data_IF_630780465784
#
_entry.id   IF_630780465784
#
_cell.length_a   1.000
_cell.length_b   1.000
_cell.length_c   1.000
_cell.angle_alpha   90.00
_cell.angle_beta   90.00
_cell.angle_gamma   90.00
#
_symmetry.space_group_name_H-M   'P 1'
#
loop_
_entity.id
_entity.type
_entity.pdbx_description
1 polymer ?
#
# COMPACT_ATOMS: atom_id res chain seq x y z
N UNK A 1 22.24 13.87 -19.27
CA UNK A 1 21.15 14.54 -18.55
C UNK A 1 20.69 14.02 -17.81
N UNK A 2 20.94 13.79 -16.57
CA UNK A 2 20.98 12.93 -15.37
C UNK A 2 19.24 12.72 -14.44
N UNK A 3 18.82 11.96 -14.24
CA UNK A 3 17.28 12.14 -13.46
C UNK A 3 17.50 12.78 -12.13
N UNK A 4 18.07 13.73 -12.18
CA UNK A 4 17.97 14.67 -10.74
C UNK A 4 17.40 15.73 -10.33
N UNK A 5 16.22 15.66 -11.09
CA UNK A 5 14.72 16.27 -10.56
C UNK A 5 13.71 15.41 -9.56
N UNK A 6 14.06 15.02 -8.69
CA UNK A 6 13.14 14.16 -7.87
C UNK A 6 12.00 15.11 -7.43
N UNK A 7 10.98 15.62 -8.07
CA UNK A 7 9.99 15.86 -7.59
C UNK A 7 9.45 15.06 -5.68
N UNK A 8 9.65 15.74 -5.16
CA UNK A 8 9.45 15.25 -3.68
C UNK A 8 7.52 14.99 -3.97
N UNK A 9 7.51 14.13 -2.87
CA UNK A 9 6.37 13.68 -2.57
C UNK A 9 5.00 14.65 -2.72
N UNK A 10 3.73 14.48 -2.42
CA UNK A 10 2.48 15.55 -2.45
C UNK A 10 2.01 14.93 -0.95
N UNK A 11 2.01 15.99 0.05
CA UNK A 11 1.17 15.40 0.99
C UNK A 11 -0.35 15.54 0.63
N UNK A 12 -1.02 14.89 1.09
CA UNK A 12 -2.48 14.27 0.94
C UNK A 12 -3.38 14.68 1.80
N UNK A 13 -4.26 15.22 2.08
CA UNK A 13 -5.01 15.45 2.91
C UNK A 13 -6.87 15.27 2.46
N UNK A 14 -8.00 14.23 2.92
CA UNK A 14 -9.28 14.01 2.85
C UNK A 14 -9.76 14.72 4.10
N UNK A 15 -10.76 15.18 3.65
CA UNK A 15 -11.46 16.59 4.58
C UNK A 15 -12.80 15.88 4.54
N UNK A 16 -13.56 15.14 5.45
CA UNK A 16 -14.88 14.85 5.19
C UNK A 16 -15.50 13.90 4.07
N UNK A 17 -14.80 13.13 3.68
CA UNK A 17 -14.98 12.57 1.86
C UNK A 17 -16.28 11.55 2.67
N UNK A 18 -17.71 11.62 1.81
CA UNK A 18 -18.53 11.20 1.59
C UNK A 18 -18.54 10.13 0.03
N UNK A 19 -18.92 9.25 -0.27
CA UNK A 19 -19.13 8.63 -1.16
C UNK A 19 -20.15 7.59 -1.44
N UNK A 20 -21.33 8.02 -2.30
CA UNK A 20 -22.62 6.98 -2.41
C UNK A 20 -22.41 6.40 -4.10
N UNK A 21 -23.36 5.27 -4.36
CA UNK A 21 -23.49 4.85 -5.70
C UNK A 21 -25.06 4.53 -5.53
N UNK A 22 -26.32 5.35 -5.82
CA UNK A 22 -27.49 5.46 -5.96
C UNK A 22 -27.73 5.46 -4.16
N UNK A 23 -28.95 4.80 -3.72
CA UNK A 23 -29.10 4.73 -2.63
C UNK A 23 -27.92 4.17 -1.26
N UNK A 24 -26.62 3.69 -1.71
CA UNK A 24 -25.74 2.64 -0.80
C UNK A 24 -24.70 3.67 -0.89
N UNK A 25 -24.41 4.27 0.25
CA UNK A 25 -23.18 4.80 0.86
C UNK A 25 -21.72 4.10 1.08
N UNK A 26 -20.63 3.86 0.36
CA UNK A 26 -19.67 3.00 0.56
C UNK A 26 -18.15 3.80 1.57
N UNK A 27 -17.98 5.30 1.55
CA UNK A 27 -17.57 6.03 1.83
C UNK A 27 -18.45 7.03 2.93
N UNK A 28 -17.69 7.03 4.14
CA UNK A 28 -18.65 7.90 5.18
C UNK A 28 -17.71 8.93 6.24
N UNK A 29 -17.74 10.46 5.88
CA UNK A 29 -16.74 11.18 6.66
C UNK A 29 -15.41 10.56 6.88
N UNK A 30 -14.58 10.25 5.60
CA UNK A 30 -13.37 9.98 5.51
C UNK A 30 -12.51 11.23 6.28
N UNK A 31 -11.99 10.73 7.31
CA UNK A 31 -10.67 11.83 7.34
C UNK A 31 -8.93 11.43 7.30
N UNK A 32 -8.47 12.03 6.86
CA UNK A 32 -7.21 11.50 6.68
C UNK A 32 -6.33 12.74 6.34
N UNK A 33 -5.16 12.63 6.95
CA UNK A 33 -3.51 12.77 6.37
C UNK A 33 -2.63 12.46 6.50
N UNK A 34 -1.65 12.28 5.08
CA UNK A 34 -0.90 12.00 4.91
C UNK A 34 0.59 12.51 4.56
N UNK A 35 1.61 12.87 5.25
CA UNK A 35 2.44 13.82 5.06
C UNK A 35 3.06 13.22 3.92
N UNK A 36 4.05 14.05 3.13
CA UNK A 36 4.63 14.16 1.96
C UNK A 36 6.02 12.86 1.94
N UNK A 37 5.99 11.88 1.32
CA UNK A 37 6.50 11.21 0.77
C UNK A 37 6.21 9.51 1.75
N UNK A 38 5.76 10.20 3.25
CA UNK A 38 4.83 8.45 3.60
C UNK A 38 4.26 7.75 2.83
N UNK A 39 4.72 6.42 3.22
CA UNK A 39 4.09 5.38 2.51
C UNK A 39 3.29 4.61 3.82
N UNK A 40 1.79 4.67 3.01
CA UNK A 40 0.95 4.54 4.05
C UNK A 40 -0.21 3.06 3.51
N UNK A 41 -0.51 2.12 4.04
CA UNK A 41 -1.23 1.19 3.45
C UNK A 41 -2.61 0.83 3.64
N UNK A 42 -3.90 0.65 3.54
CA UNK A 42 -4.92 0.87 3.54
C UNK A 42 -5.43 -0.60 3.21
N UNK A 43 -6.25 -1.33 4.70
CA UNK A 43 -6.67 -2.37 4.76
C UNK A 43 -7.95 -2.33 4.97
N UNK A 44 -8.62 -2.94 4.82
CA UNK A 44 -10.23 -3.61 5.18
C UNK A 44 -10.74 -4.66 4.39
N UNK A 45 -11.74 -5.52 5.24
CA UNK A 45 -12.84 -6.56 4.43
C UNK A 45 -13.23 -5.98 3.09
N UNK A 46 -13.28 -6.76 2.05
CA UNK A 46 -13.70 -6.80 0.94
C UNK A 46 -15.39 -6.15 0.95
N UNK A 47 -15.02 -4.85 -0.44
CA UNK A 47 -16.60 -4.24 -0.20
C UNK A 47 -16.14 -3.13 1.07
N UNK A 48 -15.40 -2.84 1.74
CA UNK A 48 -15.54 -1.84 2.57
C UNK A 48 -15.31 -0.21 1.74
N UNK A 49 -14.80 -0.09 0.75
CA UNK A 49 -14.61 1.29 -0.08
C UNK A 49 -13.07 1.28 -0.32
N UNK A 50 -12.28 0.44 -0.36
CA UNK A 50 -10.68 0.76 -0.33
C UNK A 50 -10.62 1.31 -1.90
N UNK A 51 -11.00 0.23 -3.05
CA UNK A 51 -10.77 0.82 -4.75
C UNK A 51 -11.47 2.26 -5.19
N UNK A 52 -12.45 2.54 -4.37
CA UNK A 52 -13.20 3.38 -4.25
C UNK A 52 -12.85 4.39 -3.86
N UNK A 53 -11.94 4.97 -2.12
CA UNK A 53 -10.89 5.23 -2.29
C UNK A 53 -9.76 5.67 -3.09
N UNK A 54 -9.41 5.25 -3.63
CA UNK A 54 -8.00 4.67 -4.88
C UNK A 54 -8.62 5.30 -5.79
N UNK A 55 -10.37 4.91 -6.61
CA UNK A 55 -10.16 5.95 -7.59
C UNK A 55 -10.50 7.64 -8.01
N UNK A 56 -11.21 7.87 -6.52
CA UNK A 56 -11.14 9.08 -6.15
C UNK A 56 -10.10 10.28 -6.00
N UNK A 57 -9.14 9.21 -5.20
CA UNK A 57 -7.71 9.62 -5.31
C UNK A 57 -6.89 10.10 -6.68
N UNK A 58 -7.26 9.36 -7.32
CA UNK A 58 -7.02 9.39 -8.87
C UNK A 58 -7.53 9.89 -9.81
N UNK A 59 -8.43 10.61 -9.50
CA UNK A 59 -9.83 11.35 -10.11
C UNK A 59 -10.65 10.83 -11.14
N UNK A 60 -10.31 9.42 -10.90
CA UNK A 60 -10.98 8.60 -12.05
C UNK A 60 -12.74 8.48 -11.74
N UNK A 61 -13.25 8.89 -10.38
CA UNK A 61 -14.53 8.76 -10.09
C UNK A 61 -14.26 10.50 -8.77
N UNK A 62 -15.95 10.97 -8.84
CA UNK A 62 -16.32 11.91 -7.98
C UNK A 62 -16.55 11.86 -6.61
N UNK A 63 -15.98 12.86 -5.69
CA UNK A 63 -16.72 12.19 -4.24
C UNK A 63 -18.49 13.29 -4.17
N UNK A 64 -19.10 12.40 -3.58
CA UNK A 64 -20.62 13.30 -3.01
C UNK A 64 -20.52 14.68 -2.10
N UNK A 65 -19.40 14.54 -1.21
CA UNK A 65 -19.15 15.51 -0.80
C UNK A 65 -18.07 15.39 -0.08
N UNK A 66 -17.25 16.04 0.44
CA UNK A 66 -16.11 16.42 1.07
C UNK A 66 -14.65 17.21 0.38
N UNK A 67 -13.17 16.87 0.30
CA UNK A 67 -12.24 17.31 -0.46
C UNK A 67 -11.65 16.79 -0.25
N UNK A 68 -10.61 16.63 -1.24
CA UNK A 68 -9.54 16.30 -1.61
C UNK A 68 -8.52 17.04 -1.64
N UNK A 69 -7.10 17.06 -1.39
CA UNK A 69 -6.59 18.27 -1.18
C UNK A 69 -4.56 18.06 -1.34
N UNK A 70 -3.75 18.44 -1.81
CA UNK A 70 -2.53 18.18 -1.91
C UNK A 70 -1.99 19.07 -1.33
N UNK A 71 -1.78 19.19 0.02
CA UNK A 71 -1.30 20.27 0.53
C UNK A 71 -2.33 21.38 1.00
N UNK A 72 -2.12 22.35 -0.01
CA UNK A 72 -3.17 23.42 0.37
C UNK A 72 -4.45 23.80 -0.78
N UNK A 73 -3.74 22.98 -2.00
CA UNK A 73 -4.22 23.11 -3.24
C UNK A 73 -5.38 21.53 -3.34
N UNK A 74 -6.62 22.18 -4.30
CA UNK A 74 -7.33 20.59 -4.50
C UNK A 74 -6.49 19.67 -5.19
N UNK A 75 -6.76 18.44 -5.01
CA UNK A 75 -5.75 17.16 -5.42
C UNK A 75 -6.03 17.01 -7.13
N UNK A 76 -6.94 17.30 -7.39
CA UNK A 76 -7.44 17.25 -9.10
C UNK A 76 -6.35 18.35 -9.70
N UNK A 77 -6.07 19.15 -9.17
CA UNK A 77 -4.52 20.33 -9.67
C UNK A 77 -3.59 19.86 -10.05
N UNK A 78 -2.92 18.58 -9.35
CA UNK A 78 -1.90 18.04 -9.48
C UNK A 78 -2.08 16.52 -9.84
N UNK A 79 -3.37 15.91 -10.77
CA UNK A 79 -3.59 14.90 -11.18
C UNK A 79 -2.05 14.36 -12.17
N UNK A 80 -1.55 14.94 -12.64
CA UNK A 80 -0.28 15.08 -13.60
C UNK A 80 0.72 14.09 -12.71
N UNK A 81 0.77 14.53 -11.86
CA UNK A 81 1.51 14.02 -10.88
C UNK A 81 1.47 12.71 -10.07
N UNK A 82 0.26 12.23 -9.93
CA UNK A 82 -0.56 10.89 -9.69
C UNK A 82 -0.55 9.95 -10.50
N UNK A 83 -0.20 8.82 -9.76
CA UNK A 83 -0.39 7.34 -11.12
C UNK A 83 -0.90 6.67 -10.12
N UNK A 84 -1.94 5.28 -10.77
CA UNK A 84 -3.03 4.71 -10.16
C UNK A 84 -1.64 3.10 -10.72
N UNK A 85 -1.39 2.56 -9.98
CA UNK A 85 -1.55 1.23 -10.52
C UNK A 85 -2.32 0.30 -10.27
N UNK A 86 -2.88 -0.47 -11.15
CA UNK A 86 -3.90 -1.27 -10.95
C UNK A 86 -3.24 -3.03 -10.48
N UNK A 87 -4.50 -3.69 -9.82
CA UNK A 87 -4.19 -4.78 -9.51
C UNK A 87 -3.89 -5.87 -11.02
N UNK A 88 -4.18 -5.64 -11.92
CA UNK A 88 -3.90 -6.18 -13.19
C UNK A 88 -2.97 -5.25 -13.95
N UNK A 89 -1.94 -5.55 -14.46
CA UNK A 89 -1.21 -5.03 -15.13
C UNK A 89 -1.29 -4.22 -16.09
N UNK A 90 -2.73 -4.86 -16.83
CA UNK A 90 -2.92 -4.54 -18.21
C UNK A 90 -2.07 -4.11 -19.26
N UNK A 91 -1.19 -4.73 -19.46
CA UNK A 91 -0.06 -4.31 -20.48
C UNK A 91 -1.08 -4.33 -21.52
N UNK A 92 -0.78 -3.72 -22.82
CA UNK A 92 -1.43 -3.55 -24.19
C UNK A 92 -0.85 -4.75 -24.76
N UNK A 93 -1.31 -6.19 -24.79
CA UNK A 93 -0.45 -7.22 -25.49
C UNK A 93 0.02 -7.28 -26.58
N UNK A 94 -0.12 -6.25 -27.87
CA UNK A 94 0.02 -5.82 -28.85
C UNK A 94 0.81 -4.86 -28.65
N UNK A 95 1.89 -4.31 -28.14
CA UNK A 95 2.47 -3.59 -27.59
C UNK A 95 4.12 -4.22 -26.97
N UNK A 96 5.05 -3.88 -27.64
CA UNK A 96 6.87 -4.82 -26.70
C UNK A 96 6.31 -3.59 -25.24
N UNK A 97 7.69 -4.64 -24.53
CA UNK A 97 7.52 -4.09 -23.36
C UNK A 97 8.30 -2.68 -23.24
N UNK A 98 9.24 -1.79 -23.45
CA UNK A 98 9.40 -0.83 -23.84
C UNK A 98 8.23 -0.04 -23.87
N UNK A 99 7.37 -0.11 -24.88
CA UNK A 99 6.14 0.75 -25.29
C UNK A 99 5.15 0.13 -24.73
N UNK A 100 4.92 -0.37 -23.98
CA UNK A 100 4.09 -0.56 -22.40
C UNK A 100 4.16 0.39 -21.44
N UNK A 101 6.00 0.58 -21.50
CA UNK A 101 6.24 1.59 -20.28
C UNK A 101 5.97 3.31 -20.92
N UNK A 102 6.68 2.97 -22.02
CA UNK A 102 6.40 4.81 -22.52
C UNK A 102 4.91 5.11 -22.76
N UNK A 103 3.92 4.71 -22.82
CA UNK A 103 2.52 4.85 -23.22
C UNK A 103 1.77 6.54 -22.69
N UNK A 104 1.44 6.92 -23.48
CA UNK A 104 1.14 8.45 -23.53
C UNK A 104 2.25 9.15 -23.23
N UNK A 105 3.17 9.15 -23.57
CA UNK A 105 4.34 10.00 -23.57
C UNK A 105 5.08 10.60 -25.13
N UNK A 106 5.44 11.48 -25.30
CA UNK A 106 5.75 12.28 -26.83
C UNK A 106 7.11 12.23 -26.67
N UNK A 107 7.57 12.50 -27.91
CA UNK A 107 8.97 13.18 -27.85
C UNK A 107 10.03 12.02 -27.66
N UNK A 108 10.89 12.34 -27.09
CA UNK A 108 12.63 10.99 -27.23
C UNK A 108 12.41 10.22 -25.78
N UNK A 109 10.95 9.99 -25.61
CA UNK A 109 11.09 8.75 -24.14
C UNK A 109 11.86 7.57 -24.13
N UNK A 110 12.25 6.87 -25.02
CA UNK A 110 12.61 5.41 -25.38
C UNK A 110 13.93 5.02 -23.95
N UNK A 111 14.96 6.64 -23.97
CA UNK A 111 15.54 6.33 -22.95
C UNK A 111 15.62 6.15 -21.58
N UNK A 112 14.21 7.38 -20.88
CA UNK A 112 13.68 7.32 -19.59
C UNK A 112 13.01 5.60 -19.89
N UNK A 113 12.19 5.12 -20.48
CA UNK A 113 11.49 4.33 -20.44
C UNK A 113 13.07 2.88 -20.71
N UNK A 114 14.09 3.14 -20.77
CA UNK A 114 14.96 2.22 -20.41
C UNK A 114 15.37 2.01 -19.33
N UNK A 115 15.64 3.33 -18.59
CA UNK A 115 15.68 3.35 -17.12
C UNK A 115 14.80 3.17 -16.49
N UNK A 116 13.93 3.41 -16.61
CA UNK A 116 12.58 2.68 -15.92
C UNK A 116 12.63 1.01 -15.46
N UNK A 117 12.68 0.53 -16.89
CA UNK A 117 12.79 -0.86 -16.78
C UNK A 117 14.10 -1.45 -15.47
N UNK A 118 14.97 -0.54 -16.35
CA UNK A 118 16.45 -0.97 -15.46
C UNK A 118 16.22 -1.12 -13.93
N UNK A 119 16.02 0.25 -13.55
CA UNK A 119 15.16 0.28 -11.97
C UNK A 119 14.09 -0.67 -11.41
N UNK A 120 13.35 -1.37 -12.22
CA UNK A 120 12.80 -3.01 -11.92
C UNK A 120 13.00 -3.84 -12.28
N UNK A 121 14.71 -3.95 -12.67
CA UNK A 121 15.43 -5.07 -13.46
C UNK A 121 15.02 -5.94 -14.37
N UNK A 122 14.51 -5.07 -15.72
CA UNK A 122 13.84 -5.83 -16.93
C UNK A 122 14.47 -4.99 -17.84
N UNK A 123 15.47 -4.76 -17.74
CA UNK A 123 16.42 -3.38 -19.02
C UNK A 123 16.32 -4.46 -20.64
N UNK A 124 16.64 -5.89 -20.07
CA UNK A 124 17.12 -6.72 -21.18
C UNK A 124 16.22 -7.28 -21.73
N UNK A 125 14.79 -7.34 -20.63
CA UNK A 125 13.27 -7.33 -21.75
C UNK A 125 12.98 -6.32 -22.17
N UNK A 126 13.50 -5.72 -22.34
CA UNK A 126 12.99 -4.20 -23.21
C UNK A 126 12.21 -4.41 -24.66
N UNK A 127 12.64 -5.80 -25.40
CA UNK A 127 12.27 -5.79 -26.89
C UNK A 127 10.81 -6.94 -26.82
N UNK A 128 11.08 -7.60 -25.70
CA UNK A 128 9.54 -8.73 -25.87
C UNK A 128 8.70 -8.15 -25.69
N UNK A 129 7.61 -8.96 -26.03
CA UNK A 129 6.22 -9.12 -26.36
C UNK A 129 5.51 -9.18 -24.40
N UNK A 130 4.54 -8.81 -23.91
CA UNK A 130 4.09 -9.17 -22.60
C UNK A 130 3.68 -10.73 -22.66
N UNK A 131 3.24 -11.33 -23.72
CA UNK A 131 3.22 -13.00 -23.34
C UNK A 131 4.06 -13.57 -23.01
N UNK A 132 5.27 -13.15 -23.13
CA UNK A 132 7.00 -14.15 -23.04
C UNK A 132 6.69 -13.73 -21.44
N UNK A 133 6.00 -12.32 -20.42
CA UNK A 133 6.94 -12.40 -19.29
C UNK A 133 5.68 -13.03 -18.49
N UNK A 134 6.68 -13.62 -17.16
CA UNK A 134 5.63 -13.93 -16.06
C UNK A 134 4.63 -12.66 -15.42
N UNK A 135 3.83 -13.40 -14.50
CA UNK A 135 2.63 -12.31 -13.96
C UNK A 135 3.44 -11.64 -13.16
N UNK A 136 4.63 -11.46 -11.90
CA UNK A 136 5.35 -10.94 -11.31
C UNK A 136 6.21 -9.70 -12.47
N UNK A 137 6.66 -10.46 -13.64
CA UNK A 137 7.09 -9.48 -14.36
C UNK A 137 6.77 -8.74 -15.64
N UNK A 138 5.34 -8.92 -15.52
CA UNK A 138 4.31 -7.96 -15.95
C UNK A 138 4.16 -7.17 -15.14
N UNK A 139 3.83 -7.68 -13.38
CA UNK A 139 3.55 -6.23 -12.42
C UNK A 139 4.79 -5.02 -12.31
N UNK A 140 5.79 -5.60 -12.47
CA UNK A 140 7.11 -4.84 -12.59
C UNK A 140 7.01 -4.45 -13.95
N UNK A 141 6.62 -4.23 -15.22
CA UNK A 141 6.47 -3.65 -15.91
C UNK A 141 5.30 -2.45 -15.62
N UNK A 142 4.42 -2.87 -15.37
CA UNK A 142 3.47 -2.12 -14.88
C UNK A 142 3.73 -0.74 -14.42
N UNK A 143 5.16 -0.87 -12.86
CA UNK A 143 5.42 -0.44 -12.32
C UNK A 143 6.67 0.44 -13.05
N UNK A 144 7.21 0.07 -13.78
CA UNK A 144 8.45 0.72 -14.46
C UNK A 144 7.42 1.97 -15.15
N UNK A 145 5.92 1.66 -15.96
CA UNK A 145 5.11 2.42 -16.54
C UNK A 145 4.54 3.39 -15.79
N UNK A 146 4.07 3.12 -14.38
CA UNK A 146 4.14 4.36 -13.24
C UNK A 146 5.31 5.16 -13.14
N UNK A 147 6.38 4.44 -12.72
CA UNK A 147 7.47 5.27 -12.74
C UNK A 147 8.25 6.40 -13.74
N UNK A 148 7.66 6.40 -14.94
CA UNK A 148 8.73 6.91 -15.85
C UNK A 148 7.95 8.29 -16.09
N UNK A 149 6.40 8.34 -15.36
CA UNK A 149 6.05 9.57 -15.63
C UNK A 149 6.71 10.07 -13.83
N UNK A 150 7.37 9.93 -13.26
CA UNK A 150 7.92 10.69 -12.10
C UNK A 150 7.06 11.27 -11.44
N UNK A 151 6.06 10.02 -10.72
CA UNK A 151 5.27 10.27 -10.12
C UNK A 151 5.45 10.85 -8.50
N UNK A 152 4.55 12.33 -8.12
CA UNK A 152 4.84 12.20 -6.57
C UNK A 152 4.13 11.63 -5.36
N UNK A 153 2.43 11.04 -6.00
CA UNK A 153 2.01 10.42 -5.40
C UNK A 153 1.64 8.91 -5.98
N UNK A 154 1.95 7.68 -5.67
CA UNK A 154 1.76 7.02 -6.09
C UNK A 154 0.48 5.87 -5.39
N UNK A 155 -0.76 5.67 -6.37
CA UNK A 155 -1.17 4.57 -5.96
C UNK A 155 -1.70 3.33 -6.30
N UNK A 156 -1.45 2.40 -5.85
CA UNK A 156 -1.41 0.90 -5.60
C UNK A 156 -2.79 0.37 -5.40
N UNK A 157 -3.59 -0.54 -6.33
CA UNK A 157 -4.41 -1.36 -6.44
C UNK A 157 -4.21 -2.68 -5.96
N UNK A 158 -3.95 -2.84 -4.71
CA UNK A 158 -3.53 -4.71 -4.43
C UNK A 158 -2.86 -5.21 -5.74
N UNK A 159 -1.66 -4.61 -5.92
CA UNK A 159 -0.69 -4.79 -6.89
C UNK A 159 0.05 -6.29 -6.69
N UNK A 160 0.15 -7.34 -5.27
CA UNK A 160 0.48 -8.18 -4.69
C UNK A 160 -0.03 -9.26 -5.23
N UNK A 161 -1.77 -9.33 -4.72
CA UNK A 161 -2.03 -10.03 -4.50
C UNK A 161 -2.22 -11.50 -5.73
N UNK A 162 -2.15 -11.59 -6.94
CA UNK A 162 -1.97 -12.32 -8.04
C UNK A 162 -0.11 -12.69 -8.23
N UNK A 163 0.12 -12.66 -7.07
CA UNK A 163 1.67 -12.55 -7.16
C UNK A 163 1.95 -13.92 -6.46
N UNK A 164 3.21 -15.35 -6.84
CA UNK A 164 3.38 -16.27 -5.57
C UNK A 164 4.01 -15.25 -4.65
N UNK A 165 4.70 -16.55 -3.91
CA UNK A 165 4.88 -15.68 -2.41
C UNK A 165 6.73 -15.19 -2.25
N UNK A 166 7.05 -15.84 -3.16
CA UNK A 166 8.74 -15.39 -3.17
C UNK A 166 8.83 -13.84 -4.33
N UNK A 167 7.93 -14.00 -5.28
CA UNK A 167 7.59 -12.93 -6.57
C UNK A 167 7.25 -11.58 -5.62
N UNK A 168 5.84 -12.01 -4.72
CA UNK A 168 5.36 -11.04 -3.93
C UNK A 168 6.77 -10.56 -2.64
N UNK A 169 7.47 -11.37 -2.27
CA UNK A 169 8.58 -10.54 -1.21
C UNK A 169 9.57 -9.86 -2.28
N UNK A 170 9.88 -10.08 -3.30
CA UNK A 170 10.62 -9.12 -4.14
C UNK A 170 9.93 -8.32 -4.32
N UNK A 171 9.02 -8.21 -4.86
CA UNK A 171 7.80 -6.92 -5.39
C UNK A 171 7.74 -6.11 -4.11
N UNK A 172 7.94 -6.45 -3.19
CA UNK A 172 7.92 -5.48 -2.00
C UNK A 172 8.96 -4.90 -1.80
N UNK A 173 9.74 -5.61 -1.97
CA UNK A 173 11.51 -5.20 -1.51
C UNK A 173 11.80 -4.37 -2.72
N UNK A 174 10.94 -4.48 -4.03
CA UNK A 174 11.04 -3.53 -5.03
C UNK A 174 10.61 -2.11 -4.29
N UNK A 175 9.55 -1.88 -4.54
CA UNK A 175 8.40 -1.15 -3.91
C UNK A 175 9.01 -0.43 -3.21
N UNK A 176 9.33 -0.56 -1.52
CA UNK A 176 9.99 -0.32 -0.95
C UNK A 176 11.39 0.19 -1.08
N UNK A 177 12.12 0.31 -2.06
CA UNK A 177 13.58 0.44 -2.52
C UNK A 177 13.31 1.57 -3.15
N UNK A 178 12.78 1.68 -4.64
CA UNK A 178 12.06 2.80 -5.30
C UNK A 178 11.26 3.83 -4.46
N UNK A 179 10.98 3.46 -3.64
CA UNK A 179 10.07 4.56 -2.54
C UNK A 179 11.01 5.26 -1.77
N UNK A 180 11.99 4.71 -0.71
CA UNK A 180 13.27 5.19 -0.54
C UNK A 180 14.08 6.01 -1.25
N UNK A 181 14.25 5.71 -2.15
CA UNK A 181 14.99 5.87 -3.23
C UNK A 181 14.36 7.72 -3.74
N UNK A 182 13.56 7.54 -3.80
CA UNK A 182 12.84 9.21 -4.89
C UNK A 182 11.82 9.81 -4.06
N UNK A 183 11.43 9.39 -2.90
CA UNK A 183 10.59 10.03 -1.96
C UNK A 183 9.05 10.69 -1.86
N UNK A 184 8.78 9.59 -2.79
CA UNK A 184 7.45 9.95 -2.99
C UNK A 184 6.20 9.56 -2.92
N UNK A 185 4.78 10.05 -2.16
CA UNK A 185 4.08 9.34 -1.45
C UNK A 185 3.31 8.04 -1.64
N UNK A 186 3.14 7.14 -1.09
CA UNK A 186 2.60 6.31 -1.52
C UNK A 186 1.09 5.67 -0.59
N UNK A 187 0.41 5.27 -1.76
CA UNK A 187 -1.48 4.40 -1.23
C UNK A 187 -1.16 3.45 -1.28
N UNK A 188 -1.19 2.33 -0.60
CA UNK A 188 -1.33 1.41 -1.05
C UNK A 188 -2.51 0.54 -0.20
N UNK A 189 -3.27 0.42 -1.21
CA UNK A 189 -4.56 -0.39 -0.36
C UNK A 189 -4.08 -2.37 -0.92
N UNK A 190 -4.45 -2.87 0.14
CA UNK A 190 -4.38 -4.36 0.07
C UNK A 190 -5.62 -5.35 1.05
N UNK A 191 -5.08 -6.26 1.03
CA UNK A 191 -6.26 -7.42 1.97
C UNK A 191 -5.41 -8.33 2.64
N UNK A 192 -4.20 -8.02 2.64
CA UNK A 192 -2.92 -8.95 2.87
C UNK A 192 -2.42 -7.70 4.33
N UNK A 193 -2.40 -8.15 5.83
CA UNK A 193 -2.13 -7.70 6.49
C UNK A 193 -0.51 -7.28 6.77
N UNK A 194 -0.06 -8.31 6.48
CA UNK A 194 1.09 -9.00 6.87
C UNK A 194 1.85 -8.15 5.57
N UNK A 195 1.37 -7.64 4.79
CA UNK A 195 2.09 -6.66 3.42
C UNK A 195 1.91 -5.35 4.16
N UNK A 196 1.09 -4.81 4.19
CA UNK A 196 0.60 -3.65 5.00
C UNK A 196 1.65 -3.15 5.70
N UNK A 197 1.91 -4.36 7.14
CA UNK A 197 2.58 -3.95 8.27
C UNK A 197 4.28 -4.04 7.50
N UNK A 198 4.35 -4.73 7.08
CA UNK A 198 5.58 -5.23 5.93
C UNK A 198 6.42 -4.01 5.28
N UNK A 199 5.44 -3.13 4.66
CA UNK A 199 5.89 -2.04 4.00
C UNK A 199 5.84 -0.21 4.77
N UNK A 200 4.82 -0.54 4.97
CA UNK A 200 3.81 0.92 5.32
C UNK A 200 4.88 1.73 6.61
N UNK A 201 4.48 2.77 6.82
CA UNK A 201 4.89 3.84 7.59
C UNK A 201 3.53 3.74 8.54
N UNK A 202 2.49 3.70 7.78
CA UNK A 202 1.24 3.49 8.65
C UNK A 202 0.03 2.61 7.93
N UNK A 203 -0.58 1.94 8.80
CA UNK A 203 -1.86 1.38 8.60
C UNK A 203 -2.76 1.77 8.82
N UNK A 204 -4.17 1.94 7.61
CA UNK A 204 -5.08 2.18 7.90
C UNK A 204 -5.99 1.12 7.96
N UNK A 205 -7.44 0.84 8.59
CA UNK A 205 -8.29 0.46 8.41
C UNK A 205 -9.34 1.05 8.05
N UNK A 206 -10.45 0.39 6.84
CA UNK A 206 -11.44 0.99 6.28
C UNK A 206 -12.70 -0.06 7.05
N UNK A 207 -13.55 -0.30 7.62
CA UNK A 207 -14.65 -0.52 7.96
C UNK A 207 -16.00 0.21 7.74
N UNK A 208 -16.64 -0.26 7.54
CA UNK A 208 -17.73 -0.02 7.61
C UNK A 208 -18.28 1.47 6.85
N UNK A 209 -17.03 1.87 5.61
CA UNK A 209 -16.81 3.09 4.71
C UNK A 209 -16.11 4.45 5.58
N UNK A 210 -16.02 4.03 6.98
CA UNK A 210 -15.32 4.92 8.04
C UNK A 210 -13.33 4.31 8.20
N UNK A 211 -12.81 5.53 8.83
CA UNK A 211 -11.72 4.87 9.68
C UNK A 211 -11.73 4.36 10.59
N UNK A 212 -11.35 2.85 10.74
CA UNK A 212 -11.39 1.98 11.95
C UNK A 212 -10.79 1.95 13.01
N UNK A 213 -9.72 2.24 12.56
CA UNK A 213 -7.74 2.58 13.11
C UNK A 213 -6.86 2.70 12.16
N UNK A 214 -6.16 3.71 12.64
CA UNK A 214 -4.79 4.47 12.43
C UNK A 214 -3.51 4.21 13.45
N UNK A 215 -3.07 3.23 12.50
CA UNK A 215 -1.82 2.43 13.50
C UNK A 215 -0.55 2.70 12.70
N UNK A 216 0.58 3.34 13.46
CA UNK A 216 2.14 4.23 13.13
C UNK A 216 2.99 2.99 12.94
N UNK A 217 3.61 2.46 11.94
CA UNK A 217 4.32 1.35 11.77
C UNK A 217 5.93 1.73 12.46
N UNK A 218 6.43 1.58 13.66
CA UNK A 218 7.38 2.65 14.10
C UNK A 218 8.36 1.72 13.90
N UNK A 219 9.05 0.68 12.95
CA UNK A 219 9.89 -0.21 13.14
C UNK A 219 10.81 -0.12 11.82
N UNK A 220 12.27 -0.37 12.32
CA UNK A 220 13.31 -0.13 11.50
C UNK A 220 13.43 -0.50 10.24
N UNK A 221 13.89 0.07 9.18
CA UNK A 221 13.99 -1.40 8.12
C UNK A 221 15.72 -1.71 7.66
N UNK A 222 15.63 -2.93 7.00
CA UNK A 222 15.04 -3.86 6.62
C UNK A 222 13.83 -4.06 7.84
N UNK A 223 12.58 -4.53 7.89
CA UNK A 223 12.00 -5.45 8.19
C UNK A 223 11.92 -7.15 8.61
N UNK A 224 12.80 -6.97 9.38
CA UNK A 224 12.65 -8.16 9.26
C UNK A 224 10.93 -9.46 9.69
N UNK A 225 10.86 -9.88 8.68
CA UNK A 225 9.75 -11.38 8.34
C UNK A 225 9.63 -12.22 9.84
N UNK A 226 8.78 -12.48 10.92
CA UNK A 226 8.79 -13.07 11.85
C UNK A 226 9.17 -12.28 13.20
N UNK A 227 9.65 -10.88 12.88
CA UNK A 227 10.19 -10.34 14.31
C UNK A 227 8.80 -9.82 14.78
N UNK A 228 9.20 -10.07 16.39
CA UNK A 228 7.98 -10.70 17.39
C UNK A 228 7.27 -8.84 17.42
N UNK A 229 7.89 -8.03 16.97
CA UNK A 229 7.15 -6.29 16.87
C UNK A 229 6.61 -6.68 15.61
N UNK A 230 7.09 -6.66 15.09
CA UNK A 230 5.96 -7.02 13.76
C UNK A 230 5.22 -7.35 13.63
N UNK A 231 5.07 -8.77 14.02
CA UNK A 231 3.80 -10.02 14.52
C UNK A 231 3.11 -8.98 15.40
N UNK A 232 3.27 -9.10 16.19
CA UNK A 232 2.51 -8.06 17.33
C UNK A 232 1.26 -6.81 16.58
N UNK A 233 2.11 -5.94 15.98
CA UNK A 233 1.19 -4.87 14.92
C UNK A 233 0.63 -5.63 13.35
N UNK A 234 1.03 -6.66 13.43
CA UNK A 234 0.10 -7.69 12.26
C UNK A 234 -1.40 -8.01 13.72
N UNK A 235 -0.99 -8.65 14.16
CA UNK A 235 -2.15 -9.35 14.82
C UNK A 235 -2.87 -8.38 15.75
N UNK A 236 -2.51 -6.98 15.98
CA UNK A 236 -3.48 -5.91 16.53
C UNK A 236 -4.49 -5.61 15.38
N UNK A 237 -3.77 -5.29 14.21
CA UNK A 237 -4.85 -4.86 12.65
C UNK A 237 -5.55 -6.37 12.40
N UNK A 238 -4.97 -7.52 12.01
CA UNK A 238 -6.10 -8.82 12.13
C UNK A 238 -6.93 -8.97 12.95
N UNK A 239 -6.92 -8.73 14.29
CA UNK A 239 -8.21 -8.50 15.32
C UNK A 239 -9.34 -7.90 14.97
N UNK A 240 -8.84 -6.50 15.03
CA UNK A 240 -9.69 -5.79 14.41
C UNK A 240 -10.49 -5.79 13.27
N UNK A 241 -10.01 -6.19 11.97
CA UNK A 241 -10.50 -6.81 10.95
C UNK A 241 -11.48 -8.09 11.02
N UNK A 242 -10.98 -8.91 11.34
CA UNK A 242 -11.92 -10.42 12.25
C UNK A 242 -12.62 -9.64 13.19
N UNK A 243 -12.48 -8.74 13.88
CA UNK A 243 -14.00 -8.11 14.95
C UNK A 243 -13.49 -8.74 15.88
N UNK A 244 -12.33 -9.69 15.97
CA UNK A 244 -12.34 -10.40 17.76
C UNK A 244 -11.74 -9.17 18.66
N UNK A 245 -12.28 -9.29 19.31
CA UNK A 245 -12.14 -8.42 20.84
C UNK A 245 -11.34 -9.03 21.71
N UNK A 246 -9.97 -8.89 22.12
CA UNK A 246 -9.16 -9.75 22.82
C UNK A 246 -9.92 -9.96 24.22
N UNK A 247 -10.06 -10.77 24.20
CA UNK A 247 -10.10 -11.99 25.44
C UNK A 247 -9.52 -11.14 26.53
N UNK A 248 -10.16 -10.86 27.72
CA UNK A 248 -9.35 -10.87 28.78
C UNK A 248 -8.42 -11.86 29.42
N UNK A 249 -6.72 -11.28 29.52
CA UNK A 249 -6.08 -12.76 29.68
C UNK A 249 -6.69 -13.10 31.30
N UNK A 250 -7.14 -13.99 31.07
CA UNK A 250 -7.74 -14.75 32.30
C UNK A 250 -6.87 -14.08 33.70
N UNK A 251 -7.77 -13.42 34.33
CA UNK A 251 -7.30 -13.25 35.30
C UNK A 251 -6.00 -14.33 36.66
N UNK A 252 -5.19 -14.19 36.75
CA UNK A 252 -4.47 -15.34 37.50
C UNK A 252 -4.94 -15.72 38.87
N UNK A 253 -5.82 -16.82 39.20
CA UNK A 253 -6.60 -16.83 40.26
C UNK A 253 -5.05 -17.40 41.34
N UNK A 254 -5.00 -16.00 41.97
CA UNK A 254 -3.91 -16.44 43.06
C UNK A 254 -4.55 -17.45 43.83
N UNK A 255 -5.58 -17.23 44.14
CA UNK A 255 -6.28 -18.52 44.92
C UNK A 255 -5.13 -19.76 44.79
N UNK A 256 -4.93 -20.52 43.75
CA UNK A 256 -3.97 -21.72 43.01
C UNK A 256 -2.84 -21.27 43.21
N UNK A 257 -2.09 -20.17 43.31
CA UNK A 257 -0.47 -19.82 43.31
C UNK A 257 -0.38 -20.13 45.30
N UNK A 258 -1.69 -19.63 46.23
CA UNK A 258 -0.75 -19.90 47.25
C UNK A 258 -1.57 -20.98 48.27
N UNK A 259 -1.49 -22.24 47.63
CA UNK A 259 -1.54 -23.84 48.34
C UNK A 259 -0.12 -23.14 49.05
N UNK A 260 -0.63 -23.20 50.88
CA UNK A 260 0.44 -23.64 51.69
C UNK A 260 1.45 -24.65 51.58
N UNK A 261 2.23 -24.52 51.66
CA UNK A 261 3.28 -25.83 51.52
C UNK A 261 3.33 -26.25 53.17
N UNK A 262 2.85 -27.01 53.68
CA UNK A 262 2.39 -27.10 55.18
C UNK A 262 2.68 -28.78 55.20
N UNK A 263 3.50 -29.34 55.45
CA UNK A 263 3.86 -30.77 55.88
C UNK A 263 4.67 -31.58 55.25
N UNK A 264 5.97 -31.40 54.88
CA UNK A 264 6.44 -32.87 55.21
C UNK A 264 8.07 -32.19 56.63
N UNK A 265 7.51 -32.42 57.59
CA UNK A 265 8.60 -32.84 58.54
C UNK A 265 7.75 -33.21 60.07
N UNK A 266 7.03 -34.52 59.66
CA UNK A 266 7.69 -35.33 60.90
C UNK A 266 7.27 -36.65 60.62
N UNK A 267 8.30 -37.65 60.33
CA UNK A 267 8.93 -39.32 60.62
C UNK A 267 10.20 -39.37 60.60
N UNK A 268 10.00 -40.23 61.94
CA UNK A 268 11.24 -40.41 63.24
C UNK A 268 12.05 -41.65 61.93
#
# INVERSE_FOLDING_TARGET
MSLHSLKQGIPLAIEGLYKAFGSRQVLKDIQLQIPTGQFVAVVGRSGCGKSTLLRLLAGLDQASQGQLLAGMVPLDSVREDTRLMFQDARLLPWKRVIDNVGLGLTGNWKPKAQEALAAVGLADRAQEWPAALSGGQKQRVALARALIHEPRLLLLDEPLGALDALTRIEMQQLIENLWQKHGFTVLLVTHDVSEAVAVADRVILIEDGQVGLDLAVDLPRPRHRGSAQLAALEAKVLDRVLGLQPEPAPEPKWEEVLAPVRERRTAT
#
